data_IF_394159755124
#
_entry.id   IF_394159755124
#
_cell.length_a   1.000
_cell.length_b   1.000
_cell.length_c   1.000
_cell.angle_alpha   90.00
_cell.angle_beta   90.00
_cell.angle_gamma   90.00
#
_symmetry.space_group_name_H-M   'P 1'
#
loop_
_entity.id
_entity.type
_entity.pdbx_description
1 polymer ?
#
# COMPACT_ATOMS: atom_id res chain seq x y z
N UNK A 1 -32.65 -9.42 -2.26
CA UNK A 1 -30.81 -9.52 -1.79
C UNK A 1 -30.13 -7.56 -1.14
N UNK A 2 -29.75 -7.22 -0.17
CA UNK A 2 -29.51 -5.95 0.36
C UNK A 2 -27.95 -5.08 -0.24
N UNK A 3 -28.33 -4.38 -1.08
CA UNK A 3 -27.39 -3.63 -1.83
C UNK A 3 -25.77 -3.58 -0.83
N UNK A 4 -24.52 -4.14 -1.26
CA UNK A 4 -23.62 -3.57 -0.46
C UNK A 4 -23.40 -2.12 -0.19
N UNK A 5 -22.96 -1.76 1.28
CA UNK A 5 -22.93 -0.21 1.76
C UNK A 5 -21.20 -0.18 1.13
N UNK A 6 -21.39 0.43 0.03
CA UNK A 6 -19.88 0.49 -0.87
C UNK A 6 -20.29 2.25 -2.02
N UNK A 7 -19.93 3.18 -1.70
CA UNK A 7 -20.21 4.07 -3.07
C UNK A 7 -19.26 4.25 -4.54
N UNK A 8 -18.97 2.66 -4.26
CA UNK A 8 -17.64 2.63 -5.62
C UNK A 8 -18.75 1.60 -7.17
N UNK A 9 -18.63 1.76 -7.38
CA UNK A 9 -19.22 0.26 -9.23
C UNK A 9 -18.18 -0.59 -8.88
N UNK A 10 -16.94 -0.26 -8.67
CA UNK A 10 -15.98 -1.09 -8.54
C UNK A 10 -14.97 -1.08 -7.73
N UNK A 11 -14.35 -2.29 -6.56
CA UNK A 11 -13.16 -2.30 -5.84
C UNK A 11 -11.95 -3.33 -6.72
N UNK A 12 -10.82 -2.32 -6.88
CA UNK A 12 -9.81 -2.86 -7.36
C UNK A 12 -8.87 -3.16 -5.89
N UNK A 13 -8.91 -4.69 -5.76
CA UNK A 13 -7.69 -5.58 -4.70
C UNK A 13 -6.72 -5.75 -5.31
N UNK A 14 -5.43 -4.60 -4.48
CA UNK A 14 -4.45 -4.19 -5.36
C UNK A 14 -3.08 -4.72 -4.15
N UNK A 15 -2.11 -5.42 -4.28
CA UNK A 15 -1.03 -5.99 -3.59
C UNK A 15 0.27 -5.63 -4.42
N UNK A 16 1.05 -5.36 -3.88
CA UNK A 16 2.58 -5.06 -4.23
C UNK A 16 3.36 -5.62 -3.37
N UNK A 17 4.31 -6.95 -4.07
CA UNK A 17 5.69 -7.45 -4.01
C UNK A 17 6.78 -6.54 -3.68
N UNK A 18 7.57 -7.01 -2.79
CA UNK A 18 8.79 -5.67 -3.39
C UNK A 18 10.35 -6.34 -3.10
N UNK A 19 11.72 -5.88 -3.56
CA UNK A 19 12.46 -6.51 -3.12
C UNK A 19 12.72 -5.70 -1.05
N UNK A 20 13.33 -6.91 -0.88
CA UNK A 20 13.63 -7.05 0.78
C UNK A 20 15.23 -6.82 1.45
N UNK A 21 15.37 -6.36 2.21
CA UNK A 21 17.02 -6.74 2.59
C UNK A 21 16.77 -7.01 3.91
N UNK A 22 15.77 -8.02 4.30
CA UNK A 22 15.45 -9.25 5.83
C UNK A 22 15.07 -8.10 6.64
N UNK A 23 16.18 -8.30 7.53
CA UNK A 23 15.86 -7.43 9.03
C UNK A 23 16.12 -6.18 8.83
N UNK A 24 17.09 -5.76 7.84
CA UNK A 24 17.37 -4.83 7.50
C UNK A 24 16.49 -3.90 6.98
N UNK A 25 16.15 -3.10 7.47
CA UNK A 25 14.80 -1.44 7.47
C UNK A 25 14.81 -0.63 6.59
N UNK A 26 16.61 -0.17 6.65
CA UNK A 26 17.13 0.70 5.76
C UNK A 26 17.33 0.66 4.35
N UNK A 27 16.43 -0.12 3.54
CA UNK A 27 16.21 -0.58 2.87
C UNK A 27 16.06 0.38 1.41
N UNK A 28 16.36 0.32 0.26
CA UNK A 28 15.54 1.26 -0.74
C UNK A 28 15.08 -0.08 -1.53
N UNK A 29 13.18 -0.14 -0.98
CA UNK A 29 12.47 -0.95 -1.84
C UNK A 29 12.14 -1.10 -2.76
N UNK A 30 11.82 -1.91 -4.16
CA UNK A 30 11.77 -1.43 -5.17
C UNK A 30 10.30 -2.63 -5.44
N UNK A 31 8.99 -2.28 -6.28
CA UNK A 31 8.38 -3.10 -6.39
C UNK A 31 8.65 -4.33 -7.32
N UNK A 32 8.39 -5.52 -7.33
CA UNK A 32 8.47 -6.56 -8.47
C UNK A 32 7.41 -7.57 -8.73
N UNK A 33 6.54 -7.33 -7.86
CA UNK A 33 5.40 -8.12 -8.60
C UNK A 33 4.23 -6.87 -8.14
N UNK A 34 3.09 -6.54 -9.28
CA UNK A 34 2.22 -5.83 -8.85
C UNK A 34 0.82 -6.62 -9.60
N UNK A 35 0.37 -6.67 -8.93
CA UNK A 35 -1.15 -7.37 -8.86
C UNK A 35 -2.50 -6.32 -8.80
N UNK A 36 -3.72 -7.06 -9.28
CA UNK A 36 -4.87 -6.20 -8.84
C UNK A 36 -5.64 -7.05 -9.42
N UNK A 37 -6.62 -7.22 -8.32
CA UNK A 37 -8.03 -8.14 -8.47
C UNK A 37 -9.00 -7.58 -8.63
N UNK A 38 -10.20 -7.13 -9.56
CA UNK A 38 -11.44 -6.25 -9.75
C UNK A 38 -12.84 -7.28 -8.56
N UNK A 39 -13.32 -6.46 -8.16
CA UNK A 39 -14.67 -6.85 -8.02
C UNK A 39 -15.49 -5.97 -7.55
N UNK A 40 -16.48 -6.59 -8.84
CA UNK A 40 -17.58 -5.40 -9.22
C UNK A 40 -18.76 -5.90 -7.83
N UNK A 41 -19.04 -4.40 -7.38
CA UNK A 41 -19.97 -4.09 -5.92
C UNK A 41 -21.11 -4.69 -6.22
N UNK A 42 -21.66 -3.74 -7.54
CA UNK A 42 -23.34 -4.39 -7.77
C UNK A 42 -23.54 -5.54 -8.23
N UNK A 43 -22.85 -6.21 -8.88
CA UNK A 43 -22.63 -7.32 -9.51
C UNK A 43 -22.26 -8.94 -8.56
N UNK A 44 -21.76 -8.29 -7.32
CA UNK A 44 -21.21 -9.00 -6.13
C UNK A 44 -20.04 -10.54 -6.44
N UNK A 45 -19.35 -9.48 -8.02
CA UNK A 45 -18.92 -11.15 -8.36
C UNK A 45 -17.03 -10.56 -8.81
N UNK A 46 -16.49 -11.41 -7.93
CA UNK A 46 -14.83 -11.72 -8.12
C UNK A 46 -14.56 -11.54 -9.48
N UNK A 47 -13.41 -10.88 -10.12
CA UNK A 47 -13.55 -10.54 -11.73
C UNK A 47 -12.36 -11.08 -11.99
N UNK A 48 -11.46 -12.63 -11.31
CA UNK A 48 -10.67 -13.06 -11.45
C UNK A 48 -9.93 -12.78 -13.14
N UNK A 49 -10.72 -13.50 -13.65
CA UNK A 49 -10.61 -13.59 -15.34
C UNK A 49 -10.12 -12.43 -16.18
N UNK A 50 -10.38 -11.26 -15.62
CA UNK A 50 -9.65 -10.16 -15.96
C UNK A 50 -8.12 -9.33 -14.93
N UNK A 51 -8.15 -10.24 -14.13
CA UNK A 51 -7.06 -9.70 -13.18
C UNK A 51 -5.62 -9.01 -13.69
N UNK A 52 -5.16 -7.94 -13.41
CA UNK A 52 -3.89 -7.20 -14.06
C UNK A 52 -2.87 -7.99 -12.78
N UNK A 53 -1.64 -8.61 -13.74
CA UNK A 53 -0.39 -9.80 -12.50
C UNK A 53 0.44 -9.38 -13.36
N UNK A 54 1.50 -8.54 -13.32
CA UNK A 54 3.02 -8.34 -13.87
C UNK A 54 3.96 -8.57 -12.72
N UNK A 55 5.07 -8.75 -13.27
CA UNK A 55 6.62 -8.87 -12.77
C UNK A 55 7.18 -7.29 -12.56
N UNK A 56 7.86 -7.00 -11.73
CA UNK A 56 8.76 -5.63 -12.51
C UNK A 56 10.27 -5.53 -12.07
N UNK A 57 10.91 -5.41 -13.04
CA UNK A 57 12.08 -5.30 -12.98
C UNK A 57 13.00 -3.98 -11.86
N UNK A 58 13.58 -4.60 -10.73
CA UNK A 58 14.26 -3.43 -10.02
C UNK A 58 15.42 -3.28 -10.27
N UNK A 59 15.57 -2.01 -10.31
CA UNK A 59 16.72 -1.08 -10.63
C UNK A 59 17.93 -0.87 -10.13
N UNK A 60 17.96 -0.53 -8.92
CA UNK A 60 18.62 0.04 -7.61
C UNK A 60 19.28 -1.62 -6.79
N UNK A 61 18.22 -2.31 -6.65
CA UNK A 61 18.65 -3.64 -6.21
C UNK A 61 18.04 -4.66 -7.12
N UNK A 62 19.07 -4.63 -8.64
CA UNK A 62 18.27 -6.14 -9.16
C UNK A 62 18.55 -7.19 -8.99
N UNK A 63 19.74 -7.92 -7.75
CA UNK A 63 19.64 -9.20 -7.87
C UNK A 63 18.77 -9.42 -6.09
N UNK A 64 18.16 -10.52 -5.77
CA UNK A 64 16.98 -10.63 -5.45
C UNK A 64 18.07 -11.12 -4.20
N UNK A 65 17.63 -10.94 -2.60
CA UNK A 65 17.90 -11.30 -1.47
C UNK A 65 17.72 -12.81 -1.20
N UNK A 66 18.50 -14.01 -0.48
CA UNK A 66 17.91 -15.14 -0.75
C UNK A 66 16.59 -15.08 0.02
N UNK A 67 16.35 -14.11 1.07
CA UNK A 67 15.61 -13.80 2.06
C UNK A 67 14.25 -13.40 1.33
N UNK A 68 14.41 -12.63 0.66
CA UNK A 68 12.80 -12.00 -0.90
C UNK A 68 12.80 -13.28 -1.32
N UNK A 69 13.60 -13.66 -2.24
CA UNK A 69 13.13 -14.87 -2.86
C UNK A 69 12.63 -16.27 -2.36
N UNK A 70 13.06 -16.67 -1.02
CA UNK A 70 12.13 -17.41 -0.76
C UNK A 70 10.76 -16.83 -0.21
N UNK A 71 10.93 -15.59 0.69
CA UNK A 71 9.36 -14.85 1.08
C UNK A 71 8.66 -14.58 -0.37
N UNK A 72 8.99 -14.48 -1.03
CA UNK A 72 7.81 -14.34 -2.30
C UNK A 72 7.60 -15.15 -3.50
N UNK A 73 8.83 -16.09 -3.29
CA UNK A 73 8.83 -17.21 -4.71
C UNK A 73 8.87 -16.98 -5.64
N UNK A 74 9.57 -15.17 -5.93
CA UNK A 74 10.19 -15.11 -7.27
C UNK A 74 11.37 -15.53 -7.42
N UNK A 75 11.68 -15.95 -8.62
CA UNK A 75 12.93 -16.43 -9.20
C UNK A 75 13.21 -15.49 -9.77
N UNK A 76 14.84 -15.16 -9.59
CA UNK A 76 15.41 -14.05 -10.03
C UNK A 76 15.27 -13.81 -11.44
N UNK A 77 15.42 -15.29 -12.75
CA UNK A 77 15.09 -15.09 -14.13
C UNK A 77 13.73 -14.44 -14.42
N UNK A 78 12.56 -14.53 -13.62
CA UNK A 78 11.72 -13.76 -13.58
C UNK A 78 12.11 -12.54 -13.85
N UNK A 79 12.63 -11.88 -13.08
CA UNK A 79 13.08 -10.19 -12.73
C UNK A 79 13.64 -9.82 -14.03
N UNK A 80 14.80 -10.83 -14.38
CA UNK A 80 15.65 -9.97 -15.93
C UNK A 80 14.84 -10.04 -16.45
N UNK A 81 14.19 -10.46 -17.14
CA UNK A 81 13.31 -10.62 -18.49
C UNK A 81 11.90 -9.03 -18.23
N UNK A 82 11.68 -8.82 -16.70
CA UNK A 82 10.45 -8.37 -16.61
C UNK A 82 10.87 -6.63 -17.39
N UNK A 83 9.85 -6.14 -17.49
CA UNK A 83 9.65 -4.73 -17.61
C UNK A 83 9.86 -3.94 -16.24
N UNK A 84 10.77 -2.22 -16.36
CA UNK A 84 10.57 -2.06 -15.16
C UNK A 84 9.53 -0.80 -14.76
N UNK A 85 9.01 -0.56 -13.56
CA UNK A 85 8.24 0.09 -12.82
C UNK A 85 7.42 0.94 -14.24
N UNK A 86 7.97 1.86 -14.91
CA UNK A 86 7.21 2.86 -15.04
C UNK A 86 6.52 2.01 -16.65
N UNK A 87 7.05 1.22 -17.07
CA UNK A 87 6.87 0.12 -18.52
C UNK A 87 5.50 -0.16 -17.82
N UNK A 88 5.62 -0.91 -16.90
CA UNK A 88 4.30 -2.14 -16.24
C UNK A 88 3.59 -1.20 -15.61
N UNK A 89 4.09 0.16 -14.85
CA UNK A 89 2.55 1.06 -14.61
C UNK A 89 1.71 1.87 -15.64
N UNK A 90 2.81 1.78 -16.80
CA UNK A 90 2.00 2.54 -18.29
C UNK A 90 0.81 0.89 -18.92
N UNK A 91 1.37 -0.09 -18.66
CA UNK A 91 0.07 -1.25 -18.52
C UNK A 91 -1.26 -1.78 -18.09
N UNK A 92 -0.47 -1.10 -16.85
CA UNK A 92 -1.75 -1.16 -15.58
C UNK A 92 -2.64 -0.03 -16.26
N UNK A 93 -2.00 1.23 -16.72
CA UNK A 93 -2.96 2.16 -17.30
C UNK A 93 -4.04 2.18 -18.25
N UNK A 94 -3.16 1.26 -19.19
CA UNK A 94 -3.92 0.82 -20.34
C UNK A 94 -5.12 -0.40 -19.73
N UNK A 95 -4.33 -1.19 -19.29
CA UNK A 95 -5.70 -2.21 -18.55
C UNK A 95 -6.75 -1.39 -17.68
N UNK A 96 -6.66 -0.50 -17.03
CA UNK A 96 -7.42 0.17 -16.56
C UNK A 96 -8.44 0.65 -17.82
N UNK A 97 -8.11 1.42 -18.22
CA UNK A 97 -8.95 2.17 -19.88
C UNK A 97 -9.35 0.63 -20.45
N UNK A 98 -8.96 -0.13 -20.70
CA UNK A 98 -9.55 -1.36 -21.41
C UNK A 98 -10.35 -1.98 -20.59
N UNK A 99 -10.50 -1.63 -19.74
CA UNK A 99 -11.69 -2.63 -18.82
C UNK A 99 -13.03 -1.93 -18.42
N UNK A 100 -12.66 -0.41 -18.86
CA UNK A 100 -13.63 0.76 -18.01
C UNK A 100 -13.47 0.70 -16.97
N UNK A 101 -12.53 0.79 -16.06
CA UNK A 101 -12.28 1.54 -14.69
C UNK A 101 -11.79 2.70 -14.89
N UNK A 102 -12.63 3.70 -14.54
CA UNK A 102 -13.44 4.64 -14.62
C UNK A 102 -12.71 5.67 -12.95
N UNK A 103 -11.85 6.51 -13.03
CA UNK A 103 -11.34 7.09 -11.76
C UNK A 103 -12.40 7.87 -11.23
N UNK A 104 -12.76 7.71 -9.94
CA UNK A 104 -13.64 7.90 -9.49
C UNK A 104 -15.05 7.44 -9.22
N UNK A 105 -14.81 6.35 -10.03
CA UNK A 105 -15.74 5.08 -9.99
C UNK A 105 -15.50 3.66 -9.31
N UNK A 106 -14.06 3.49 -9.44
CA UNK A 106 -13.29 2.65 -8.42
C UNK A 106 -13.02 3.19 -7.24
N UNK A 107 -12.68 2.24 -6.49
CA UNK A 107 -11.37 2.55 -5.28
C UNK A 107 -10.50 1.45 -5.38
N UNK A 108 -9.24 1.70 -4.83
CA UNK A 108 -8.16 0.41 -4.41
C UNK A 108 -8.54 0.28 -2.92
N UNK A 109 -8.39 -1.02 -2.62
CA UNK A 109 -8.36 -1.72 -1.41
C UNK A 109 -6.90 -2.53 -1.32
N UNK A 110 -6.67 -2.31 -0.32
CA UNK A 110 -5.42 -3.15 0.24
C UNK A 110 -5.15 -3.67 2.01
N UNK A 111 -4.66 -4.72 1.84
CA UNK A 111 -4.73 -5.11 3.95
C UNK A 111 -4.04 -4.27 4.54
N UNK A 112 -3.59 -3.52 4.11
CA UNK A 112 -2.75 -2.42 5.05
C UNK A 112 -2.47 -1.58 4.37
N UNK A 113 -1.76 -0.39 5.16
CA UNK A 113 -1.10 0.87 4.93
C UNK A 113 0.24 0.98 3.91
N UNK A 114 0.88 -0.39 3.88
CA UNK A 114 2.14 -0.70 3.44
C UNK A 114 2.24 -0.35 1.72
N UNK A 115 1.19 -0.55 1.09
CA UNK A 115 1.09 -0.76 -0.43
C UNK A 115 1.39 0.37 -0.55
N UNK A 116 0.57 1.72 0.01
CA UNK A 116 0.19 2.89 -0.86
C UNK A 116 1.00 4.02 -0.29
N UNK A 117 0.81 3.92 0.64
CA UNK A 117 1.71 5.02 1.93
C UNK A 117 3.24 4.51 1.90
N UNK A 118 3.74 3.27 2.05
CA UNK A 118 5.02 2.71 1.69
C UNK A 118 5.34 3.03 0.40
N UNK A 119 5.00 1.62 -0.37
CA UNK A 119 5.76 0.65 -1.18
C UNK A 119 5.23 1.91 -2.64
N UNK A 120 4.37 2.61 -2.44
CA UNK A 120 3.91 3.39 -3.94
C UNK A 120 4.60 4.62 -3.73
N UNK A 121 4.28 5.18 -2.53
CA UNK A 121 5.04 6.66 -2.55
C UNK A 121 6.71 6.68 -2.44
N UNK A 122 7.06 5.51 -2.46
CA UNK A 122 8.44 5.43 -2.22
C UNK A 122 8.96 5.23 -3.75
N UNK A 123 8.37 4.15 -4.47
CA UNK A 123 8.45 3.62 -5.74
C UNK A 123 8.33 5.13 -7.06
N UNK A 124 7.10 5.70 -6.78
CA UNK A 124 6.99 6.90 -7.17
C UNK A 124 8.14 7.62 -7.06
N UNK A 125 8.51 7.93 -5.91
CA UNK A 125 9.70 8.64 -5.29
C UNK A 125 11.28 8.32 -6.46
N UNK A 126 11.41 7.21 -6.26
CA UNK A 126 12.74 6.51 -7.18
C UNK A 126 12.64 6.72 -8.36
N UNK A 127 11.22 6.84 -9.47
CA UNK A 127 11.27 6.99 -10.84
C UNK A 127 11.09 8.48 -11.23
N UNK A 128 11.06 9.19 -10.38
CA UNK A 128 10.84 10.47 -10.02
C UNK A 128 9.62 10.72 -10.87
N UNK A 129 8.66 10.16 -10.67
CA UNK A 129 6.98 10.88 -11.10
C UNK A 129 6.43 10.92 -10.04
N UNK A 130 5.19 11.68 -10.22
CA UNK A 130 3.97 12.31 -8.72
C UNK A 130 3.13 10.90 -8.76
N UNK A 131 2.89 10.61 -7.72
CA UNK A 131 1.97 9.80 -6.93
C UNK A 131 0.60 9.80 -7.59
N UNK A 132 0.17 9.50 -8.37
CA UNK A 132 -1.32 9.51 -8.59
C UNK A 132 -2.71 10.02 -7.83
N UNK A 133 -4.23 10.79 -7.88
CA UNK A 133 -4.69 10.57 -7.85
C UNK A 133 -5.31 9.34 -6.65
N UNK A 134 -5.24 8.31 -7.32
CA UNK A 134 -5.92 7.28 -7.48
C UNK A 134 -4.88 6.25 -6.48
N UNK A 135 -3.76 6.43 -6.03
CA UNK A 135 -2.98 5.84 -5.05
C UNK A 135 -2.95 6.74 -3.89
N UNK A 136 -3.41 8.22 -3.84
CA UNK A 136 -3.83 8.88 -2.70
C UNK A 136 -4.65 8.86 -1.56
N UNK A 137 -5.61 8.07 -2.33
CA UNK A 137 -6.73 7.63 -1.17
C UNK A 137 -6.76 6.07 -1.42
N UNK A 138 -7.08 5.26 -0.28
CA UNK A 138 -7.70 3.63 -0.66
C UNK A 138 -8.54 3.68 0.82
N UNK A 139 -9.46 2.45 0.80
CA UNK A 139 -9.59 1.31 0.98
C UNK A 139 -8.47 0.04 2.08
N UNK A 140 -8.19 0.31 3.22
CA UNK A 140 -7.32 -0.02 4.04
C UNK A 140 -8.14 -1.51 4.62
N UNK A 141 -8.16 -2.12 4.41
CA UNK A 141 -9.67 -3.32 4.38
C UNK A 141 -9.39 -3.87 6.06
N UNK A 142 -7.92 -3.86 6.49
CA UNK A 142 -8.12 -4.34 7.84
C UNK A 142 -8.27 -3.51 8.84
N UNK A 143 -8.25 -2.40 8.27
CA UNK A 143 -8.93 -1.34 8.96
C UNK A 143 -10.46 -0.95 9.25
N UNK A 144 -11.09 -1.69 8.38
CA UNK A 144 -12.87 -1.78 8.13
C UNK A 144 -12.92 -2.99 9.19
N UNK A 145 -12.43 -4.09 8.92
CA UNK A 145 -12.43 -5.40 9.82
C UNK A 145 -12.61 -4.86 11.09
N UNK A 146 -10.86 -4.60 11.52
CA UNK A 146 -10.94 -4.17 13.20
C UNK A 146 -11.87 -2.57 13.51
N UNK A 147 -12.88 -2.17 12.73
CA UNK A 147 -13.61 -1.51 13.20
C UNK A 147 -14.98 -1.83 13.17
N UNK A 148 -15.16 -2.67 12.84
CA UNK A 148 -16.47 -4.36 12.51
C UNK A 148 -16.56 -4.79 13.84
N UNK A 149 -15.38 -5.39 14.30
CA UNK A 149 -14.86 -6.11 15.58
C UNK A 149 -15.42 -5.31 17.11
N UNK A 150 -16.00 -6.27 17.59
CA UNK A 150 -16.53 -6.08 19.26
C UNK A 150 -15.25 -5.66 19.80
N UNK A 151 -14.96 -5.29 21.29
CA UNK A 151 -14.07 -4.58 22.17
C UNK A 151 -13.77 -5.71 22.59
N UNK A 152 -12.27 -6.08 22.51
CA UNK A 152 -11.47 -7.05 23.07
C UNK A 152 -11.81 -8.24 22.04
N UNK A 153 -11.85 -8.28 20.63
CA UNK A 153 -11.78 -9.58 20.08
C UNK A 153 -10.22 -9.29 19.27
N UNK A 154 -9.96 -7.79 19.11
CA UNK A 154 -8.57 -7.98 18.25
C UNK A 154 -7.87 -8.31 18.47
N UNK A 155 -7.41 -8.55 19.92
CA UNK A 155 -6.14 -9.37 20.67
C UNK A 155 -6.45 -11.17 20.57
N UNK A 156 -7.92 -11.09 20.45
CA UNK A 156 -7.83 -12.80 20.39
C UNK A 156 -7.80 -13.80 18.76
N UNK A 157 -7.64 -12.51 17.88
CA UNK A 157 -7.38 -12.89 16.52
C UNK A 157 -6.34 -14.15 16.45
N UNK A 158 -6.45 -15.04 15.46
CA UNK A 158 -5.84 -16.23 14.97
C UNK A 158 -5.00 -15.68 13.56
N UNK A 159 -3.51 -15.84 13.86
CA UNK A 159 -2.96 -15.64 12.64
C UNK A 159 -1.62 -14.84 13.04
N UNK A 160 -0.70 -14.71 11.93
CA UNK A 160 0.31 -13.63 11.78
C UNK A 160 0.27 -12.83 10.94
N UNK A 161 -0.08 -13.04 9.90
CA UNK A 161 -0.42 -11.58 9.05
C UNK A 161 -1.93 -11.33 9.34
N UNK A 162 -2.21 -10.32 8.38
CA UNK A 162 -3.67 -9.51 8.31
C UNK A 162 -4.29 -10.42 7.88
N UNK A 163 -3.90 -10.93 6.41
CA UNK A 163 -4.67 -12.00 5.97
C UNK A 163 -5.11 -13.17 6.49
N UNK A 164 -3.96 -13.59 7.23
CA UNK A 164 -4.79 -14.93 7.96
C UNK A 164 -5.41 -14.84 9.05
N UNK A 165 -5.46 -13.75 9.98
CA UNK A 165 -6.21 -12.73 10.95
C UNK A 165 -7.51 -12.84 10.41
N UNK A 166 -7.65 -12.14 9.18
CA UNK A 166 -9.25 -11.32 8.58
C UNK A 166 -9.99 -12.99 8.00
N UNK A 167 -9.18 -14.14 7.45
CA UNK A 167 -9.83 -14.87 7.13
C UNK A 167 -10.25 -16.08 7.98
N UNK A 168 -9.34 -16.32 8.70
CA UNK A 168 -9.36 -17.14 10.34
C UNK A 168 -10.52 -16.83 10.30
N UNK A 169 -10.91 -15.65 11.17
CA UNK A 169 -11.93 -15.05 11.62
C UNK A 169 -13.22 -14.89 10.79
N UNK A 170 -13.26 -15.08 9.40
CA UNK A 170 -14.62 -14.88 8.62
C UNK A 170 -14.82 -16.47 7.93
N UNK A 171 -13.82 -17.14 8.39
CA UNK A 171 -14.44 -18.83 7.60
C UNK A 171 -14.00 -18.75 5.96
N UNK A 172 -12.97 -17.65 6.30
CA UNK A 172 -12.47 -17.38 4.15
C UNK A 172 -11.42 -18.74 4.55
N UNK A 173 -11.47 -19.40 3.37
CA UNK A 173 -10.20 -20.54 2.76
C UNK A 173 -9.08 -19.43 1.83
N UNK A 174 -8.17 -19.43 2.55
CA UNK A 174 -6.87 -19.39 1.70
C UNK A 174 -6.09 -20.18 0.77
N UNK A 175 -6.04 -19.38 -0.52
CA UNK A 175 -5.96 -20.63 -1.79
C UNK A 175 -4.51 -19.47 -2.41
N UNK A 176 -3.77 -20.57 -3.01
CA UNK A 176 -2.14 -19.85 -3.46
C UNK A 176 -1.21 -19.83 -2.20
N UNK A 177 -0.39 -18.75 -2.70
CA UNK A 177 1.20 -19.12 -1.79
C UNK A 177 1.02 -17.87 -1.35
N UNK A 178 1.07 -17.45 -0.03
CA UNK A 178 1.22 -16.32 0.70
C UNK A 178 2.60 -15.38 0.35
N UNK A 179 2.53 -14.41 0.05
CA UNK A 179 3.59 -13.40 -0.40
C UNK A 179 3.94 -13.37 -1.63
N UNK A 180 3.10 -13.97 -2.62
CA UNK A 180 2.57 -14.02 -4.23
C UNK A 180 1.42 -12.89 -4.51
N UNK A 181 1.57 -11.75 -4.94
CA UNK A 181 0.61 -10.74 -4.80
C UNK A 181 -0.63 -11.07 -5.65
N UNK A 182 -0.76 -12.17 -6.58
CA UNK A 182 -1.60 -12.44 -7.36
C UNK A 182 -2.25 -13.40 -6.13
N UNK A 183 -2.31 -13.88 -5.54
CA UNK A 183 -3.01 -15.00 -4.62
C UNK A 183 -3.09 -14.16 -3.12
N UNK A 184 -2.79 -13.02 -2.90
CA UNK A 184 -3.10 -12.05 -1.53
C UNK A 184 -3.84 -11.30 -2.16
N UNK A 185 -4.14 -10.76 -3.82
CA UNK A 185 -5.15 -10.09 -4.13
C UNK A 185 -6.85 -11.15 -4.00
N UNK A 186 -6.22 -12.27 -4.56
CA UNK A 186 -7.51 -13.29 -4.56
C UNK A 186 -8.09 -13.67 -3.16
N UNK A 187 -7.06 -13.53 -1.77
CA UNK A 187 -7.57 -13.50 -0.80
C UNK A 187 -8.02 -12.87 -0.62
N UNK A 188 -7.69 -11.51 -0.01
CA UNK A 188 -8.16 -10.14 -0.18
C UNK A 188 -9.38 -9.77 -0.52
N UNK A 189 -9.53 -10.26 -1.77
CA UNK A 189 -11.16 -10.01 -2.82
C UNK A 189 -12.37 -10.69 -2.04
N UNK A 190 -11.60 -12.12 -1.39
CA UNK A 190 -12.89 -13.07 -0.70
C UNK A 190 -13.36 -12.42 0.89
N UNK A 191 -12.12 -12.07 1.28
CA UNK A 191 -12.35 -10.82 2.96
C UNK A 191 -12.92 -9.97 2.21
N UNK A 192 -12.98 -9.42 1.47
CA UNK A 192 -13.64 -7.73 1.05
C UNK A 192 -15.09 -7.71 0.87
N UNK A 193 -15.36 -9.00 0.32
CA UNK A 193 -17.20 -9.61 -0.18
C UNK A 193 -17.37 -10.20 0.69
N UNK A 194 -16.64 -10.77 1.90
CA UNK A 194 -17.01 -11.28 2.94
C UNK A 194 -17.61 -10.28 4.09
N UNK A 195 -16.73 -8.96 3.85
CA UNK A 195 -17.49 -8.00 4.96
C UNK A 195 -18.18 -6.88 4.18
N UNK A 196 -18.29 -7.10 3.15
CA UNK A 196 -19.48 -6.74 2.54
C UNK A 196 -20.47 -7.61 2.77
N UNK A 197 -20.47 -8.26 2.47
CA UNK A 197 -21.85 -9.63 2.85
C UNK A 197 -22.40 -9.50 4.67
N UNK A 198 -21.47 -9.42 5.25
CA UNK A 198 -22.38 -8.62 6.47
C UNK A 198 -22.53 -7.30 7.05
N UNK A 199 -22.26 -6.88 5.46
CA UNK A 199 -23.15 -4.92 5.62
C UNK A 199 -22.14 -4.21 6.55
N UNK A 200 -20.62 -4.71 6.35
CA UNK A 200 -20.13 -3.48 7.08
C UNK A 200 -19.95 -2.38 5.66
N UNK A 201 -19.90 -1.31 6.04
CA UNK A 201 -19.06 0.04 5.24
C UNK A 201 -17.71 0.07 4.83
N UNK A 202 -18.03 -0.32 3.22
CA UNK A 202 -16.75 -0.03 2.63
C UNK A 202 -16.26 1.01 1.50
N UNK A 203 -15.50 1.79 2.31
CA UNK A 203 -15.04 3.07 1.97
C UNK A 203 -13.88 3.57 1.94
N UNK A 204 -13.48 4.64 1.25
CA UNK A 204 -11.97 5.24 1.58
C UNK A 204 -11.83 5.45 3.07
N UNK A 205 -11.15 5.00 3.49
CA UNK A 205 -10.62 5.34 5.44
C UNK A 205 -9.03 5.71 5.91
N UNK A 206 -8.44 5.78 4.40
CA UNK A 206 -6.99 6.30 4.43
C UNK A 206 -7.10 7.13 3.16
N UNK A 207 -6.28 7.85 3.15
CA UNK A 207 -5.59 9.01 2.62
C UNK A 207 -4.64 9.78 2.62
N UNK A 208 -3.46 9.94 1.70
CA UNK A 208 -2.62 10.26 1.86
C UNK A 208 -2.39 12.37 1.50
N UNK A 209 -1.82 12.66 3.08
CA UNK A 209 -1.69 14.32 2.79
C UNK A 209 -0.39 15.04 2.99
N UNK A 210 0.05 16.31 2.88
CA UNK A 210 1.49 16.57 2.53
C UNK A 210 2.09 17.06 3.77
N UNK A 211 1.07 17.23 5.17
CA UNK A 211 1.27 17.84 6.40
C UNK A 211 0.56 17.25 7.71
N UNK A 212 1.07 16.96 8.58
CA UNK A 212 0.26 16.36 9.97
C UNK A 212 1.06 17.01 11.09
N UNK A 213 0.77 17.90 12.05
CA UNK A 213 1.05 18.65 13.24
C UNK A 213 1.54 17.62 13.93
N UNK A 214 1.74 16.43 14.44
CA UNK A 214 2.69 15.17 15.03
C UNK A 214 4.06 15.55 14.56
N UNK A 215 3.93 15.10 13.13
CA UNK A 215 5.54 15.49 12.55
C UNK A 215 6.07 16.85 12.90
N UNK A 216 5.46 17.51 13.84
CA UNK A 216 6.14 18.72 14.08
C UNK A 216 7.35 18.42 15.17
N UNK A 217 6.79 17.30 15.97
CA UNK A 217 7.40 17.03 17.15
C UNK A 217 9.27 15.84 16.56
N UNK A 218 10.30 16.62 17.19
CA UNK A 218 11.35 15.74 16.93
C UNK A 218 11.07 14.15 17.22
N UNK A 219 11.83 13.40 16.57
CA UNK A 219 11.93 11.98 17.04
C UNK A 219 13.18 11.50 18.03
N UNK A 220 12.91 11.12 18.87
CA UNK A 220 13.92 11.10 20.00
C UNK A 220 14.60 9.72 19.25
N UNK A 221 16.04 9.79 18.44
CA UNK A 221 16.95 9.05 18.25
C UNK A 221 17.60 7.63 19.40
N UNK A 222 17.50 8.35 20.79
CA UNK A 222 17.99 7.30 21.59
C UNK A 222 16.83 6.21 21.92
N UNK A 223 15.69 6.84 21.51
CA UNK A 223 14.53 5.48 21.60
C UNK A 223 14.23 4.91 20.25
N UNK A 224 15.19 4.98 19.61
CA UNK A 224 14.99 4.61 17.89
C UNK A 224 16.29 4.50 17.50
N UNK A 225 17.39 3.70 18.07
CA UNK A 225 18.75 3.52 17.96
C UNK A 225 18.68 2.25 17.48
N UNK A 226 18.03 1.06 17.30
CA UNK A 226 17.77 0.32 16.35
C UNK A 226 16.66 -0.11 15.48
N UNK A 227 15.95 1.53 15.04
CA UNK A 227 14.96 1.19 13.89
C UNK A 227 15.65 0.31 12.46
N UNK A 228 16.89 0.44 12.28
CA UNK A 228 16.94 -0.50 11.23
C UNK A 228 16.66 -2.04 11.45
N UNK A 229 16.42 -2.33 11.92
CA UNK A 229 16.20 -4.05 12.68
C UNK A 229 14.67 -4.35 13.15
N UNK A 230 14.36 -3.09 13.72
CA UNK A 230 13.04 -3.24 14.69
C UNK A 230 11.92 -2.37 13.22
N UNK A 231 10.51 -3.30 13.13
CA UNK A 231 9.65 -3.28 11.92
C UNK A 231 9.18 -1.86 12.10
N UNK A 232 8.85 -1.89 13.67
CA UNK A 232 7.51 -0.78 14.07
C UNK A 232 8.76 0.52 14.57
N UNK A 233 10.07 0.55 14.80
CA UNK A 233 10.84 1.69 14.84
C UNK A 233 10.88 2.34 13.73
N UNK A 234 11.04 1.64 12.69
CA UNK A 234 11.51 1.98 11.21
C UNK A 234 10.24 2.38 10.58
N UNK A 235 8.89 2.07 11.13
CA UNK A 235 7.28 2.65 10.63
C UNK A 235 7.91 4.18 11.21
N UNK A 236 8.48 4.51 11.69
CA UNK A 236 8.23 6.06 12.87
C UNK A 236 9.28 6.77 12.08
N UNK A 237 10.16 6.07 11.68
CA UNK A 237 11.50 6.61 10.64
C UNK A 237 10.55 6.81 9.48
N UNK A 238 10.04 6.03 8.36
CA UNK A 238 9.15 6.28 7.24
C UNK A 238 8.27 7.32 7.53
N UNK A 239 7.46 7.86 8.33
CA UNK A 239 6.51 8.17 8.58
C UNK A 239 7.22 10.11 8.64
N UNK A 240 8.62 9.90 8.77
CA UNK A 240 9.24 11.53 9.05
C UNK A 240 9.59 11.62 7.90
N UNK A 241 10.70 11.04 6.85
CA UNK A 241 11.25 10.95 5.86
C UNK A 241 10.02 10.51 4.40
N UNK A 242 9.21 9.80 4.49
CA UNK A 242 8.54 10.52 3.36
C UNK A 242 7.19 11.36 2.98
N UNK A 243 7.62 11.88 1.89
CA UNK A 243 6.53 13.42 1.95
C UNK A 243 5.27 13.71 2.46
N UNK A 244 4.18 12.30 1.76
CA UNK A 244 3.43 12.26 2.69
C UNK A 244 3.00 11.47 3.85
N UNK A 245 1.68 11.92 4.52
CA UNK A 245 1.42 10.95 5.04
C UNK A 245 0.24 10.75 5.56
N UNK A 246 -0.14 9.77 6.55
CA UNK A 246 -1.74 9.06 6.29
C UNK A 246 -2.34 10.03 7.33
N UNK A 247 -3.73 10.21 6.78
CA UNK A 247 -4.48 11.11 7.34
C UNK A 247 -5.77 9.62 7.35
N UNK A 248 -6.30 9.39 8.10
CA UNK A 248 -7.68 8.71 8.50
C UNK A 248 -8.83 9.92 7.94
N UNK A 249 -9.75 8.84 7.53
CA UNK A 249 -10.85 9.25 6.78
C UNK A 249 -12.38 8.45 7.40
N UNK A 250 -12.83 9.22 8.35
CA UNK A 250 -14.18 8.43 8.89
C UNK A 250 -15.45 8.97 7.64
N UNK A 251 -15.63 10.24 7.12
CA UNK A 251 -16.54 10.55 6.30
C UNK A 251 -16.29 10.79 4.83
N UNK A 252 -15.70 10.16 3.66
CA UNK A 252 -15.76 10.26 2.59
C UNK A 252 -16.77 10.80 2.22
N UNK A 253 -16.35 11.61 1.04
CA UNK A 253 -17.29 12.11 -0.19
C UNK A 253 -16.67 12.23 -1.32
N UNK A 254 -16.63 11.80 -2.44
CA UNK A 254 -16.44 12.17 -4.07
C UNK A 254 -15.80 13.34 -4.18
N UNK A 255 -15.97 14.50 -3.52
CA UNK A 255 -14.99 16.02 -3.64
C UNK A 255 -13.92 15.71 -2.91
N UNK A 256 -13.45 14.62 -2.03
CA UNK A 256 -11.95 14.72 -1.58
C UNK A 256 -11.01 13.59 -2.99
N UNK A 257 -11.51 13.00 -3.78
CA UNK A 257 -10.85 12.55 -4.58
C UNK A 257 -9.93 13.56 -5.57
N UNK A 258 -8.78 13.44 -5.48
CA UNK A 258 -7.45 14.75 -5.86
C UNK A 258 -7.42 15.70 -5.42
N UNK A 259 -8.06 15.86 -4.01
CA UNK A 259 -7.31 17.09 -3.75
C UNK A 259 -6.92 16.95 -2.43
N UNK A 260 -5.50 17.45 -1.47
CA UNK A 260 -5.09 17.03 -0.34
C UNK A 260 -5.60 17.56 1.02
N UNK A 261 -6.05 16.42 1.43
CA UNK A 261 -6.95 16.82 2.72
C UNK A 261 -6.48 18.31 3.67
N UNK A 262 -4.95 18.36 3.76
CA UNK A 262 -4.30 19.76 4.26
C UNK A 262 -4.52 20.59 4.05
N UNK A 263 -3.51 20.99 2.58
CA UNK A 263 -3.18 22.24 1.68
C UNK A 263 -4.30 22.63 0.28
N UNK A 264 -5.14 21.31 0.48
CA UNK A 264 -6.25 21.62 -0.82
C UNK A 264 -6.09 21.68 -2.42
N UNK A 265 -4.82 21.49 -2.39
CA UNK A 265 -3.88 21.48 -3.66
C UNK A 265 -3.81 19.64 -4.66
N UNK A 266 -3.78 20.00 -5.80
CA UNK A 266 -4.00 18.61 -6.28
C UNK A 266 -2.87 17.79 -6.62
N UNK A 267 -3.03 16.77 -6.48
CA UNK A 267 -1.19 15.92 -6.47
C UNK A 267 -0.20 16.70 -7.05
N UNK A 268 -0.17 16.91 -8.65
CA UNK A 268 0.45 18.15 -9.77
C UNK A 268 1.12 19.04 -8.58
N UNK A 269 0.85 19.62 -7.55
CA UNK A 269 0.78 20.33 -7.12
C UNK A 269 1.74 20.18 -5.37
N UNK A 270 0.46 19.47 -4.96
CA UNK A 270 0.86 18.86 -3.48
C UNK A 270 1.61 17.51 -3.74
N UNK A 271 2.59 17.54 -3.10
CA UNK A 271 3.60 16.61 -2.75
C UNK A 271 5.54 16.43 -3.75
N UNK A 272 5.35 17.02 -4.47
CA UNK A 272 6.69 17.83 -5.61
C UNK A 272 7.82 18.51 -4.35
N UNK A 273 7.22 18.51 -3.36
CA UNK A 273 8.54 18.90 -2.44
C UNK A 273 7.98 18.64 -1.02
N UNK A 274 8.57 17.65 -0.02
CA UNK A 274 8.54 17.34 1.33
C UNK A 274 8.34 18.47 2.34
N UNK A 275 6.96 18.98 2.36
CA UNK A 275 7.08 20.21 3.45
C UNK A 275 7.39 20.15 4.77
N UNK A 276 7.73 19.11 5.52
CA UNK A 276 7.88 18.91 7.01
C UNK A 276 9.55 17.95 6.64
N UNK A 277 10.78 18.55 6.33
CA UNK A 277 11.72 17.36 5.54
C UNK A 277 12.09 17.20 7.02
N UNK A 278 12.55 16.12 7.65
CA UNK A 278 13.14 15.85 8.96
C UNK A 278 14.69 16.14 8.81
N UNK A 279 15.08 17.35 8.88
CA UNK A 279 16.66 17.93 8.75
C UNK A 279 17.28 17.18 10.10
N UNK A 280 17.06 17.29 11.30
CA UNK A 280 17.50 17.30 12.63
C UNK A 280 17.44 15.27 12.57
N UNK A 281 16.68 14.91 11.89
CA UNK A 281 16.93 13.21 11.88
C UNK A 281 18.23 13.42 10.72
N UNK A 282 18.49 13.93 10.01
CA UNK A 282 19.42 13.57 9.04
C UNK A 282 20.89 14.50 9.46
N UNK A 283 20.80 15.28 10.16
CA UNK A 283 21.88 15.70 11.06
C UNK A 283 22.26 14.64 12.21
N UNK A 284 21.37 14.19 12.68
CA UNK A 284 21.72 12.89 14.19
C UNK A 284 22.33 11.78 13.51
N UNK A 285 22.33 12.04 12.25
CA UNK A 285 22.94 10.68 11.64
C UNK A 285 24.38 10.03 11.22
N UNK A 286 24.85 9.55 12.22
CA UNK A 286 26.28 8.55 11.73
C UNK A 286 26.80 8.20 11.21
N UNK A 287 25.87 7.69 9.93
CA UNK A 287 25.66 7.07 8.87
C UNK A 287 24.53 7.17 8.17
N UNK A 288 24.67 7.91 6.66
CA UNK A 288 23.59 7.67 5.97
C UNK A 288 22.22 6.75 6.36
N UNK A 289 21.04 7.61 5.88
CA UNK A 289 20.08 6.76 6.10
C UNK A 289 20.08 6.14 4.48
N UNK A 290 19.94 4.86 4.10
CA UNK A 290 20.55 4.49 2.84
C UNK A 290 19.38 4.43 1.63
N UNK A 291 18.07 4.11 2.20
CA UNK A 291 16.87 4.38 1.65
C UNK A 291 16.26 6.01 0.93
N UNK A 292 16.59 6.98 2.11
CA UNK A 292 16.62 8.18 2.24
C UNK A 292 17.24 9.37 1.42
N UNK A 293 18.78 8.57 0.52
CA UNK A 293 19.55 8.69 -0.05
C UNK A 293 19.20 8.56 -1.10
N UNK A 294 19.23 7.29 -1.51
CA UNK A 294 18.60 6.38 -2.54
C UNK A 294 17.86 7.18 -3.13
N UNK A 295 16.60 7.55 -2.51
CA UNK A 295 15.18 8.14 -3.13
C UNK A 295 16.32 9.76 -2.99
N UNK A 296 16.71 10.42 -2.64
CA UNK A 296 17.31 11.64 -3.25
C UNK A 296 16.64 12.92 -2.00
N UNK A 297 16.21 12.49 -1.02
CA UNK A 297 15.62 13.22 0.14
C UNK A 297 16.20 14.28 0.99
N UNK A 298 17.04 14.14 0.53
CA UNK A 298 18.46 14.85 1.23
C UNK A 298 19.86 14.74 0.24
#
# INVERSE_FOLDING_TARGET
MTSYNCPFDHLLILDFETTSGGENRDYPTEIIQFSVVPLDVKAKTILEGIAFNKFVRPVINPILSAHCAELTGIKQGTLNTADTFLVVYKQFLEWLLKNGFQERKFAIVCDSRQDMWRIAQYQFRLVRETMPSMFRQWINIRRTFDDGLEDGQKEKLVGTTNIEKMSNYLGVELSGKAHDALSDCVNIAAITQKILEIGCPVTINEMLCCSAIWRKKPIDMTLHANWKTDFQLAHNIFHLVLPLTIKVVRNYTPSMYGVCSYCKKPPTVCGAVHKQPPREFYASLTEPCVFAKTAGYY
#
